data_IF_430541564083
#
_entry.id   IF_430541564083
#
_cell.length_a   1.000
_cell.length_b   1.000
_cell.length_c   1.000
_cell.angle_alpha   90.00
_cell.angle_beta   90.00
_cell.angle_gamma   90.00
#
_symmetry.space_group_name_H-M   'P 1'
#
loop_
_entity.id
_entity.type
_entity.pdbx_description
1 polymer ?
#
# COMPACT_ATOMS: atom_id res chain seq x y z
N UNK A 1 -6.11 -2.41 2.06
CA UNK A 1 -4.94 -3.35 2.52
C UNK A 1 -3.86 -3.93 1.37
N UNK A 2 -2.80 -4.47 1.71
CA UNK A 2 -1.73 -4.34 0.85
C UNK A 2 -1.59 -4.95 -0.09
N UNK A 3 -1.57 -4.99 -1.64
CA UNK A 3 -1.46 -6.27 -2.55
C UNK A 3 0.59 -6.03 -2.49
N UNK A 4 0.94 -6.62 -1.77
CA UNK A 4 2.41 -5.91 -1.23
C UNK A 4 3.75 -6.52 -2.60
N UNK A 5 3.16 -7.48 -3.30
CA UNK A 5 3.65 -8.05 -4.63
C UNK A 5 3.95 -6.48 -5.58
N UNK A 6 2.01 -6.27 -5.70
CA UNK A 6 2.01 -5.44 -6.91
C UNK A 6 2.75 -3.74 -6.24
N UNK A 7 2.63 -3.94 -5.03
CA UNK A 7 3.89 -2.32 -4.34
C UNK A 7 5.09 -2.62 -4.66
N UNK A 8 5.33 -3.87 -3.98
CA UNK A 8 6.77 -4.14 -4.81
C UNK A 8 7.65 -3.53 -5.88
N UNK A 9 7.22 -4.70 -7.23
CA UNK A 9 6.81 -3.81 -8.78
C UNK A 9 7.02 -2.95 -9.21
N UNK A 10 5.42 -1.95 -8.41
CA UNK A 10 5.41 -0.96 -8.70
C UNK A 10 6.27 0.18 -7.97
N UNK A 11 7.27 0.22 -7.18
CA UNK A 11 8.14 0.55 -6.40
C UNK A 11 9.28 0.35 -7.56
N UNK A 12 10.08 -0.69 -7.61
CA UNK A 12 11.18 -1.11 -8.56
C UNK A 12 11.06 0.18 -10.25
N UNK A 13 9.59 -0.57 -10.46
CA UNK A 13 9.74 0.53 -11.71
C UNK A 13 9.29 1.93 -11.87
N UNK A 14 8.84 2.03 -10.70
CA UNK A 14 8.78 3.60 -10.23
C UNK A 14 9.97 4.69 -9.62
N UNK A 15 11.37 3.77 -9.67
CA UNK A 15 12.29 4.33 -9.45
C UNK A 15 12.85 4.74 -10.72
N UNK A 16 12.81 3.85 -11.64
CA UNK A 16 13.22 4.52 -13.15
C UNK A 16 12.15 5.27 -13.70
N UNK A 17 11.81 6.06 -13.45
CA UNK A 17 11.00 7.53 -13.20
C UNK A 17 11.42 8.19 -12.71
N UNK A 18 12.01 8.34 -11.70
CA UNK A 18 12.92 9.52 -11.02
C UNK A 18 13.29 10.06 -11.52
N UNK A 19 13.44 11.27 -11.64
CA UNK A 19 15.17 11.94 -11.65
C UNK A 19 16.16 11.62 -11.46
N UNK A 20 17.68 11.50 -12.48
CA UNK A 20 18.73 10.76 -12.52
C UNK A 20 19.03 11.76 -11.17
N UNK A 21 19.86 11.06 -10.13
CA UNK A 21 20.70 11.23 -9.13
C UNK A 21 19.68 11.23 -7.89
N UNK A 22 18.60 11.18 -8.26
CA UNK A 22 17.52 11.29 -6.99
C UNK A 22 17.68 9.91 -6.08
N UNK A 23 18.18 8.62 -6.41
CA UNK A 23 18.53 7.58 -6.16
C UNK A 23 19.82 6.96 -6.72
N UNK A 24 20.78 7.08 -5.52
CA UNK A 24 22.21 7.49 -6.25
C UNK A 24 22.92 5.98 -4.97
N UNK A 25 22.26 5.14 -4.34
CA UNK A 25 22.63 3.91 -3.52
C UNK A 25 21.96 2.50 -3.31
N UNK A 26 22.13 1.82 -3.11
CA UNK A 26 21.33 0.38 -2.59
C UNK A 26 20.52 0.56 -1.60
N UNK A 27 21.50 1.91 -0.50
CA UNK A 27 20.02 1.68 0.93
C UNK A 27 19.27 2.53 0.47
N UNK A 28 19.96 3.61 -0.69
CA UNK A 28 18.59 4.62 -0.73
C UNK A 28 17.64 3.85 -1.62
N UNK A 29 17.82 2.97 -2.47
CA UNK A 29 16.58 1.90 -3.30
C UNK A 29 15.86 1.13 -2.21
N UNK A 30 16.19 0.25 -1.19
CA UNK A 30 15.99 -0.10 -0.33
C UNK A 30 14.80 0.43 0.78
N UNK A 31 15.27 1.52 0.90
CA UNK A 31 14.48 2.88 1.78
C UNK A 31 13.52 3.79 0.67
N UNK A 32 13.61 3.78 -0.60
CA UNK A 32 12.64 3.65 -1.29
C UNK A 32 11.61 2.44 -1.35
N UNK A 33 11.85 1.49 -1.66
CA UNK A 33 10.79 0.15 -1.95
C UNK A 33 10.10 -0.36 -0.62
N UNK A 34 10.97 0.19 0.68
CA UNK A 34 10.17 0.26 1.72
C UNK A 34 9.29 0.96 2.08
N UNK A 35 9.82 2.27 1.52
CA UNK A 35 8.71 3.73 1.41
C UNK A 35 7.07 3.12 0.30
N UNK A 36 7.39 2.42 -0.02
CA UNK A 36 6.05 2.16 -1.19
C UNK A 36 4.93 0.59 -0.78
N UNK A 37 5.79 0.46 0.73
CA UNK A 37 4.70 -0.39 1.27
C UNK A 37 3.40 0.34 2.26
N UNK A 38 4.19 2.17 2.22
CA UNK A 38 3.06 2.73 2.86
C UNK A 38 2.71 2.68 4.26
N UNK A 39 1.88 3.49 4.80
CA UNK A 39 1.68 3.13 5.89
C UNK A 39 1.00 1.46 6.18
N UNK A 40 0.97 0.33 5.17
CA UNK A 40 0.30 -0.82 5.49
C UNK A 40 1.02 -1.78 6.64
N UNK A 41 2.31 -1.64 6.95
CA UNK A 41 2.92 -2.30 7.66
C UNK A 41 2.09 -1.89 9.30
N UNK A 42 1.34 -1.51 9.31
CA UNK A 42 0.55 -0.62 10.47
C UNK A 42 -0.49 -1.61 11.13
N UNK A 43 -1.07 -2.24 9.70
CA UNK A 43 -2.55 -3.46 9.47
C UNK A 43 -1.73 -4.68 10.56
N UNK A 44 -0.43 -4.82 9.80
CA UNK A 44 0.05 -6.31 10.59
C UNK A 44 0.46 -6.13 11.52
N UNK A 45 0.61 -4.65 12.73
CA UNK A 45 1.21 -4.73 13.92
C UNK A 45 0.37 -5.10 15.35
N UNK A 46 -0.07 -6.24 14.95
CA UNK A 46 -0.98 -6.54 16.01
C UNK A 46 -0.56 -6.96 17.26
N UNK A 47 0.61 -7.25 17.32
CA UNK A 47 1.59 -7.92 18.44
C UNK A 47 2.14 -6.58 19.67
N UNK A 48 1.53 -5.61 19.30
CA UNK A 48 2.00 -4.48 20.05
C UNK A 48 1.13 -4.21 21.30
N UNK A 49 1.49 -3.12 22.73
CA UNK A 49 0.56 -2.44 23.39
C UNK A 49 -0.68 -1.80 22.70
N UNK A 50 0.14 -0.64 21.58
CA UNK A 50 -0.61 0.26 20.05
C UNK A 50 -1.33 -0.13 19.51
N UNK A 51 -1.56 -1.27 19.17
CA UNK A 51 -2.14 -1.84 18.34
C UNK A 51 -3.54 -0.76 17.65
N UNK A 52 -4.52 -0.70 18.46
CA UNK A 52 -5.55 0.28 18.33
C UNK A 52 -4.89 1.70 17.55
N UNK A 53 -3.41 2.61 18.46
CA UNK A 53 -3.25 4.05 17.60
C UNK A 53 -2.08 3.51 16.01
N UNK A 54 -2.10 2.14 15.78
CA UNK A 54 -1.28 1.94 14.69
C UNK A 54 -2.27 1.54 13.71
N UNK A 55 -3.32 0.97 14.43
CA UNK A 55 -4.59 0.40 13.01
C UNK A 55 -5.03 2.09 12.78
N UNK A 56 -5.26 2.39 13.76
CA UNK A 56 -5.94 4.10 13.58
C UNK A 56 -5.55 4.80 12.47
N UNK A 57 -4.00 5.17 13.05
CA UNK A 57 -3.30 5.86 11.89
C UNK A 57 -3.09 5.53 10.16
N UNK A 58 -3.02 3.94 9.68
CA UNK A 58 -2.96 3.65 8.91
C UNK A 58 -4.39 3.56 8.14
N UNK A 59 -5.29 3.67 8.86
CA UNK A 59 -6.69 3.91 8.06
C UNK A 59 -6.89 5.39 8.45
N UNK A 60 -6.49 6.25 9.12
CA UNK A 60 -6.71 7.55 8.61
C UNK A 60 -5.84 8.65 7.92
N UNK A 61 -4.46 7.76 7.68
CA UNK A 61 -3.63 8.27 6.64
C UNK A 61 -4.29 7.81 4.98
N UNK A 62 -4.37 6.68 5.20
CA UNK A 62 -5.38 5.92 3.54
C UNK A 62 -6.63 7.14 3.63
N UNK A 63 -6.79 8.15 3.91
CA UNK A 63 -8.54 8.27 4.09
C UNK A 63 -9.26 10.02 4.10
N UNK A 64 -7.70 10.63 4.93
CA UNK A 64 -8.33 11.99 4.89
C UNK A 64 -6.64 13.04 5.07
N UNK A 65 -6.48 13.84 4.85
CA UNK A 65 -5.39 15.01 5.04
C UNK A 65 -4.17 14.59 3.95
N UNK A 66 -4.79 14.52 3.07
CA UNK A 66 -3.32 13.71 1.92
C UNK A 66 -2.44 14.67 1.70
N UNK A 67 -2.93 16.65 1.57
CA UNK A 67 -2.27 17.21 1.28
C UNK A 67 -0.93 17.85 2.35
N UNK A 68 -2.12 17.85 3.09
CA UNK A 68 -1.02 17.69 4.98
C UNK A 68 -0.14 16.97 5.15
N UNK A 69 -0.49 15.60 5.07
CA UNK A 69 0.24 13.84 5.17
C UNK A 69 1.48 14.43 4.23
N UNK A 70 1.61 14.69 2.71
CA UNK A 70 2.69 15.15 2.24
C UNK A 70 3.56 15.93 2.62
N UNK A 71 3.04 17.55 3.08
CA UNK A 71 3.74 18.89 3.40
C UNK A 71 4.82 17.98 4.36
N UNK A 72 3.56 17.38 5.51
CA UNK A 72 4.37 17.13 6.75
C UNK A 72 5.54 16.22 6.58
N UNK A 73 5.40 15.21 5.30
CA UNK A 73 6.62 14.06 5.52
C UNK A 73 7.52 15.05 4.44
N UNK A 74 7.42 16.05 3.86
CA UNK A 74 8.41 16.51 2.96
C UNK A 74 9.52 17.57 4.34
N UNK A 75 8.38 18.30 4.89
CA UNK A 75 9.20 18.82 6.12
C UNK A 75 9.45 18.03 7.07
N UNK A 76 9.29 16.84 7.56
CA UNK A 76 9.99 15.85 8.20
C UNK A 76 11.54 15.13 7.57
N UNK A 77 11.53 15.45 6.45
CA UNK A 77 13.15 15.29 5.86
C UNK A 77 13.78 16.05 6.15
N UNK A 78 13.07 17.38 5.85
CA UNK A 78 14.51 18.25 6.08
C UNK A 78 14.59 18.63 7.59
N UNK A 79 14.11 17.80 9.07
CA UNK A 79 14.66 17.80 10.15
C UNK A 79 15.56 16.57 10.72
N UNK A 80 15.58 16.27 9.53
CA UNK A 80 16.71 14.84 9.50
C UNK A 80 17.97 15.14 9.36
N UNK A 81 19.12 14.39 10.77
CA UNK A 81 20.24 14.83 10.49
C UNK A 81 20.81 14.32 8.65
N UNK A 82 21.71 15.36 8.17
CA UNK A 82 22.20 15.44 7.32
C UNK A 82 22.58 13.81 6.44
N UNK A 83 23.41 13.08 7.58
CA UNK A 83 23.51 11.73 7.05
C UNK A 83 22.47 11.08 6.56
N UNK A 84 21.48 11.24 6.73
CA UNK A 84 20.09 10.31 6.65
C UNK A 84 19.03 11.41 6.04
N UNK A 85 19.29 12.26 5.45
CA UNK A 85 18.45 13.12 4.70
C UNK A 85 17.97 12.36 3.06
N UNK A 86 18.72 11.64 2.79
CA UNK A 86 19.00 11.09 1.31
C UNK A 86 18.22 9.48 1.56
N UNK A 87 18.29 9.32 2.33
CA UNK A 87 17.59 7.90 2.75
C UNK A 87 15.75 8.38 3.12
N UNK A 88 15.84 9.22 4.15
CA UNK A 88 14.54 10.28 4.69
C UNK A 88 13.85 10.35 3.28
N UNK A 89 14.19 11.09 2.48
CA UNK A 89 13.83 11.39 1.32
C UNK A 89 13.26 10.35 -0.19
N UNK A 90 13.94 9.25 -0.02
CA UNK A 90 14.07 8.11 -0.63
C UNK A 90 12.71 7.64 -0.19
N UNK A 91 12.55 7.08 0.98
CA UNK A 91 11.46 6.67 2.07
C UNK A 91 10.23 7.46 1.31
N UNK A 92 9.88 8.80 1.60
CA UNK A 92 8.98 9.90 1.16
C UNK A 92 8.82 9.75 0.04
N UNK A 93 9.93 9.40 -1.32
CA UNK A 93 9.16 9.45 -2.56
C UNK A 93 8.59 7.57 -3.07
N UNK A 94 9.38 7.16 -1.75
CA UNK A 94 8.80 5.40 -1.85
C UNK A 94 7.25 5.91 -1.29
N UNK A 95 7.19 6.58 -0.32
CA UNK A 95 5.18 6.42 -0.07
C UNK A 95 4.96 6.90 -0.34
N UNK A 96 4.77 8.60 -1.58
CA UNK A 96 4.03 9.30 -3.00
C UNK A 96 3.71 7.65 -3.65
N UNK A 97 4.99 7.01 -3.80
CA UNK A 97 4.60 5.83 -5.24
C UNK A 97 3.57 4.59 -4.82
N UNK A 98 3.07 4.87 -3.24
CA UNK A 98 2.55 3.79 -2.57
C UNK A 98 1.38 4.17 -3.18
N UNK A 99 0.97 5.46 -2.62
CA UNK A 99 0.00 6.56 -2.65
C UNK A 99 -0.45 6.84 -3.95
N UNK A 100 0.03 6.83 -5.11
CA UNK A 100 -0.01 7.16 -6.57
C UNK A 100 -0.49 5.69 -6.90
N UNK A 101 -0.10 4.46 -6.55
CA UNK A 101 -0.40 3.14 -7.37
C UNK A 101 -1.93 3.32 -6.35
N UNK A 102 -1.80 3.56 -5.20
CA UNK A 102 -3.51 2.84 -4.72
C UNK A 102 -4.63 4.05 -5.11
N UNK A 103 -4.52 5.01 -5.05
CA UNK A 103 -5.33 6.49 -5.82
C UNK A 103 -6.04 5.74 -7.60
N UNK A 104 -4.94 5.39 -8.39
CA UNK A 104 -5.00 4.73 -9.51
C UNK A 104 -5.81 3.03 -8.99
N UNK A 105 -5.45 2.55 -8.41
CA UNK A 105 -5.82 0.62 -8.24
C UNK A 105 -6.87 0.75 -7.74
N UNK A 106 -7.46 1.23 -5.95
CA UNK A 106 -7.66 1.12 -5.58
C UNK A 106 -9.88 1.22 -6.28
N UNK A 107 -9.88 2.03 -6.82
CA UNK A 107 -11.43 2.11 -7.64
C UNK A 107 -11.42 1.29 -8.49
N UNK A 108 -10.90 0.26 -9.34
CA UNK A 108 -10.86 -0.97 -9.50
C UNK A 108 -11.04 -1.86 -8.86
N UNK A 109 -10.71 -2.28 -7.70
CA UNK A 109 -10.54 -3.48 -6.83
C UNK A 109 -11.73 -3.09 -6.08
N UNK A 110 -12.39 -2.06 -5.60
CA UNK A 110 -13.44 -1.61 -4.99
C UNK A 110 -14.83 -1.72 -5.87
N UNK A 111 -14.80 -1.56 -7.25
CA UNK A 111 -16.06 -1.95 -7.86
C UNK A 111 -16.10 -3.29 -7.91
N UNK A 112 -14.65 -4.22 -8.07
CA UNK A 112 -15.33 -5.84 -7.84
C UNK A 112 -15.12 -6.36 -6.85
N UNK A 113 -14.85 -6.02 -5.77
CA UNK A 113 -15.73 -5.62 -4.34
C UNK A 113 -17.16 -5.70 -4.19
N UNK A 114 -17.58 -4.49 -4.49
CA UNK A 114 -18.45 -3.78 -4.62
C UNK A 114 -19.88 -4.75 -5.42
N UNK A 115 -19.86 -5.23 -6.22
CA UNK A 115 -20.32 -6.20 -7.23
C UNK A 115 -20.27 -7.80 -6.88
N UNK A 116 -19.02 -8.18 -5.90
CA UNK A 116 -19.07 -9.40 -5.22
C UNK A 116 -20.14 -9.20 -3.91
N UNK A 117 -19.77 -8.39 -3.41
CA UNK A 117 -20.58 -8.40 -2.07
C UNK A 117 -22.50 -7.86 -2.24
N UNK A 118 -22.23 -7.41 -3.22
CA UNK A 118 -23.64 -7.23 -3.78
C UNK A 118 -24.61 -8.21 -4.31
N UNK A 119 -23.78 -9.48 -4.84
CA UNK A 119 -23.91 -11.09 -5.22
C UNK A 119 -24.32 -11.68 -4.42
N UNK A 120 -24.00 -11.42 -3.03
CA UNK A 120 -23.89 -12.64 -1.80
C UNK A 120 -23.87 -11.87 -1.16
N UNK A 121 -25.28 -11.37 -0.13
CA UNK A 121 -25.29 -10.86 1.17
C UNK A 121 -24.58 -10.97 2.26
N UNK A 122 -24.25 -13.08 2.39
CA UNK A 122 -23.47 -13.09 3.26
C UNK A 122 -22.08 -13.14 3.16
N UNK A 123 -21.42 -12.06 2.25
CA UNK A 123 -20.38 -11.80 2.43
C UNK A 123 -20.53 -10.55 2.58
N UNK A 124 -21.41 -9.55 3.20
CA UNK A 124 -21.65 -8.25 4.00
C UNK A 124 -20.31 -8.19 4.53
N UNK A 125 -20.30 -8.75 6.16
CA UNK A 125 -19.63 -8.94 7.09
C UNK A 125 -18.32 -9.31 6.62
N UNK A 126 -17.86 -9.48 5.17
CA UNK A 126 -16.80 -10.19 4.86
C UNK A 126 -16.56 -9.14 4.10
N UNK A 127 -16.66 -7.85 3.81
CA UNK A 127 -16.41 -7.29 2.58
C UNK A 127 -14.45 -7.01 2.69
N UNK A 128 -14.14 -7.02 3.39
CA UNK A 128 -12.58 -6.97 3.94
C UNK A 128 -11.69 -8.16 3.06
N UNK A 129 -12.32 -9.51 3.90
CA UNK A 129 -11.66 -10.41 2.91
C UNK A 129 -11.94 -10.67 1.29
N UNK A 130 -13.23 -9.74 1.43
CA UNK A 130 -13.11 -9.87 -0.16
C UNK A 130 -12.27 -8.90 -0.82
N UNK A 131 -12.05 -7.89 -0.31
CA UNK A 131 -10.88 -6.85 -1.13
C UNK A 131 -9.62 -7.91 -0.81
N UNK A 132 -8.94 -8.56 0.43
CA UNK A 132 -8.08 -8.80 0.62
C UNK A 132 -7.81 -9.96 -0.71
N UNK A 133 -8.90 -11.04 -1.05
CA UNK A 133 -8.69 -11.90 -1.91
C UNK A 133 -8.41 -11.48 -3.27
N UNK A 134 -9.12 -10.23 -3.43
CA UNK A 134 -8.72 -9.57 -4.86
C UNK A 134 -7.66 -9.02 -5.05
N UNK A 135 -6.81 -8.18 -3.90
CA UNK A 135 -5.60 -7.57 -4.00
C UNK A 135 -4.42 -9.18 -3.79
N UNK A 136 -4.62 -10.21 -3.38
CA UNK A 136 -3.98 -11.26 -3.64
C UNK A 136 -4.18 -11.81 -4.60
N UNK A 137 -5.35 -11.92 -5.49
CA UNK A 137 -5.35 -12.56 -7.13
C UNK A 137 -4.34 -11.62 -7.93
N UNK A 138 -4.62 -9.78 -7.57
CA UNK A 138 -3.79 -9.31 -8.45
C UNK A 138 -2.30 -9.24 -8.36
N UNK A 139 -1.73 -9.77 -7.02
CA UNK A 139 -0.12 -9.68 -6.45
C UNK A 139 0.37 -10.78 -7.75
N UNK A 140 -0.78 -12.09 -7.36
CA UNK A 140 -0.57 -13.40 -8.68
C UNK A 140 -0.27 -12.70 -9.76
N UNK A 141 -1.62 -11.98 -10.39
CA UNK A 141 -1.09 -11.61 -11.77
C UNK A 141 -0.15 -10.83 -12.20
N UNK A 142 0.17 -9.89 -11.77
CA UNK A 142 1.55 -9.05 -11.64
C UNK A 142 2.68 -9.64 -11.33
N UNK A 143 2.60 -10.26 -10.25
CA UNK A 143 3.94 -11.19 -10.73
C UNK A 143 3.71 -12.01 -11.57
N UNK A 144 3.28 -12.85 -12.45
CA UNK A 144 3.67 -13.48 -13.50
C UNK A 144 3.93 -12.92 -14.39
N UNK A 145 3.14 -11.84 -14.58
CA UNK A 145 3.29 -10.58 -15.72
C UNK A 145 5.02 -10.00 -16.17
N UNK A 146 5.10 -9.91 -14.85
CA UNK A 146 6.27 -8.95 -14.53
C UNK A 146 7.87 -9.94 -14.31
N UNK A 147 7.50 -10.94 -14.08
CA UNK A 147 8.63 -11.73 -13.75
C UNK A 147 8.52 -13.24 -14.71
N UNK A 148 8.19 -13.02 -15.77
CA UNK A 148 8.11 -14.36 -16.46
C UNK A 148 7.62 -15.39 -16.09
N UNK A 149 6.76 -15.55 -15.69
CA UNK A 149 5.50 -16.41 -15.32
C UNK A 149 5.79 -17.31 -14.09
N UNK A 150 6.73 -16.36 -12.98
CA UNK A 150 6.91 -16.62 -11.67
C UNK A 150 5.99 -17.01 -10.45
N UNK A 151 6.00 -17.69 -9.69
CA UNK A 151 4.99 -17.90 -8.70
C UNK A 151 5.62 -17.22 -7.02
N UNK A 152 4.69 -17.00 -6.12
CA UNK A 152 4.91 -16.65 -4.84
C UNK A 152 5.91 -18.10 -4.21
N UNK A 153 6.29 -19.08 -4.61
CA UNK A 153 7.73 -20.16 -4.20
C UNK A 153 8.73 -19.33 -4.80
N UNK A 154 8.69 -18.83 -6.13
CA UNK A 154 10.02 -18.04 -6.95
C UNK A 154 10.44 -17.10 -6.00
N UNK A 155 9.59 -15.97 -6.06
CA UNK A 155 9.31 -14.59 -5.01
C UNK A 155 8.19 -14.79 -3.97
N UNK A 156 8.88 -14.97 -2.87
CA UNK A 156 7.83 -15.73 -1.56
C UNK A 156 7.65 -13.84 -0.88
N UNK A 157 6.56 -13.45 -0.99
CA UNK A 157 6.43 -11.83 -0.56
C UNK A 157 6.71 -11.71 1.14
N UNK A 158 7.22 -12.30 1.94
CA UNK A 158 8.13 -12.19 3.16
C UNK A 158 9.41 -11.73 2.74
N UNK A 159 9.65 -11.99 1.37
CA UNK A 159 11.35 -11.64 0.92
C UNK A 159 11.51 -10.43 0.23
N UNK A 160 10.49 -9.82 0.04
CA UNK A 160 10.28 -8.89 -0.80
C UNK A 160 10.46 -7.62 0.18
N UNK A 161 10.00 -7.86 1.60
CA UNK A 161 9.98 -6.93 2.41
C UNK A 161 11.63 -6.86 3.28
N UNK A 162 12.10 -5.70 2.67
CA UNK A 162 14.36 -5.74 2.74
C UNK A 162 14.08 -4.15 3.66
N UNK A 163 14.58 -4.35 4.76
CA UNK A 163 15.16 -2.74 4.89
C UNK A 163 16.38 -3.26 6.38
N UNK A 164 16.94 -2.16 6.82
CA UNK A 164 18.31 -2.07 7.80
C UNK A 164 17.70 -1.45 8.71
N UNK A 165 18.31 -2.12 10.28
CA UNK A 165 17.94 -0.79 11.12
C UNK A 165 18.25 0.89 11.46
N UNK A 166 18.74 0.75 10.43
CA UNK A 166 19.09 2.55 9.78
C UNK A 166 18.07 2.77 9.19
N UNK A 167 17.42 2.28 7.92
CA UNK A 167 16.21 2.42 7.29
C UNK A 167 15.29 2.41 8.01
N UNK A 168 15.27 1.50 8.92
CA UNK A 168 13.78 1.31 9.89
C UNK A 168 13.61 2.54 11.32
N UNK A 169 14.59 2.53 11.27
CA UNK A 169 14.78 4.26 12.30
C UNK A 169 14.28 5.67 11.80
N UNK A 170 14.97 5.40 10.19
CA UNK A 170 14.50 6.51 9.84
C UNK A 170 13.38 6.66 9.40
N UNK A 171 12.96 6.01 8.88
CA UNK A 171 11.17 5.80 8.34
C UNK A 171 9.94 5.88 9.65
N UNK A 172 10.71 5.30 9.98
CA UNK A 172 9.64 5.53 11.83
C UNK A 172 9.84 6.50 12.31
N UNK A 173 10.64 7.61 12.33
CA UNK A 173 11.17 9.44 12.93
C UNK A 173 10.23 9.95 11.88
N UNK A 174 10.41 9.73 10.56
CA UNK A 174 8.71 10.12 9.41
C UNK A 174 7.75 9.98 9.74
N UNK A 175 7.51 8.99 9.97
CA UNK A 175 5.63 8.35 10.46
C UNK A 175 5.36 8.48 11.86
N UNK A 176 6.46 8.97 12.88
CA UNK A 176 6.05 8.91 14.09
C UNK A 176 5.91 11.04 13.98
N UNK A 177 6.47 11.68 12.95
CA UNK A 177 6.27 12.58 12.87
C UNK A 177 5.16 13.27 12.37
N UNK A 178 4.75 12.53 11.20
CA UNK A 178 3.38 12.47 10.52
C UNK A 178 2.04 12.69 11.43
N UNK A 179 2.27 10.92 12.17
CA UNK A 179 1.11 10.93 13.13
C UNK A 179 1.25 12.02 14.23
N UNK A 180 2.05 12.81 14.57
CA UNK A 180 1.54 13.45 15.31
C UNK A 180 1.44 14.77 15.03
N UNK A 181 1.81 15.09 13.89
CA UNK A 181 1.69 16.68 13.44
C UNK A 181 0.01 16.87 12.40
N UNK A 182 0.02 15.49 12.21
CA UNK A 182 -1.68 15.25 10.63
C UNK A 182 -2.47 14.92 11.60
N UNK A 183 -2.20 13.73 12.44
CA UNK A 183 -3.56 12.87 12.53
C UNK A 183 -3.46 13.47 14.50
N UNK A 184 -2.44 13.53 15.17
CA UNK A 184 -2.44 14.01 16.75
C UNK A 184 -2.61 12.51 17.13
N UNK A 185 -1.81 11.60 16.72
CA UNK A 185 -1.92 10.20 17.33
C UNK A 185 -0.21 10.14 17.75
N UNK A 186 0.00 10.01 19.02
CA UNK A 186 1.37 9.42 19.46
C UNK A 186 1.68 8.42 19.27
N UNK A 187 2.49 8.00 17.97
CA UNK A 187 3.27 6.79 17.78
C UNK A 187 4.92 6.83 17.90
N UNK A 188 5.13 6.09 18.88
CA UNK A 188 6.84 6.10 18.75
C UNK A 188 7.96 5.88 17.48
N UNK A 189 8.59 6.31 17.73
CA UNK A 189 9.70 6.02 15.91
C UNK A 189 10.12 4.51 15.71
N UNK A 190 10.04 3.66 16.73
CA UNK A 190 10.25 2.09 17.20
C UNK A 190 8.72 1.31 16.00
N UNK A 191 8.00 1.80 16.44
CA UNK A 191 6.57 1.30 15.82
C UNK A 191 6.50 0.75 14.24
N UNK A 192 7.20 1.74 13.70
CA UNK A 192 7.07 1.43 12.14
C UNK A 192 8.25 0.15 11.77
N UNK A 193 9.35 0.31 12.38
CA UNK A 193 10.16 -0.39 11.99
C UNK A 193 9.44 -2.28 12.70
N UNK A 194 9.03 -1.76 13.93
CA UNK A 194 8.58 -3.05 14.67
C UNK A 194 7.17 -3.80 13.70
N UNK A 195 6.63 -2.97 12.76
CA UNK A 195 5.44 -3.20 12.54
C UNK A 195 5.47 -3.73 10.91
N UNK A 196 7.31 -3.22 10.66
CA UNK A 196 7.53 -4.23 9.18
C UNK A 196 7.66 -5.54 9.89
N UNK A 197 8.50 -5.61 10.70
CA UNK A 197 8.72 -7.12 10.84
C UNK A 197 7.65 -8.18 11.58
N UNK A 198 6.65 -7.47 11.92
CA UNK A 198 5.86 -7.96 12.20
C UNK A 198 4.74 -8.45 10.99
N UNK A 199 4.92 -7.36 9.78
CA UNK A 199 3.90 -7.87 8.53
C UNK A 199 5.07 -9.37 7.89
N UNK A 200 6.89 -9.09 7.80
CA UNK A 200 7.12 -9.98 7.47
C UNK A 200 7.41 -11.32 8.07
N UNK A 201 6.56 -11.12 9.28
CA UNK A 201 6.94 -12.49 9.54
C UNK A 201 5.55 -13.31 9.69
N UNK A 202 4.48 -12.41 9.38
CA UNK A 202 2.88 -13.23 9.06
C UNK A 202 3.21 -13.38 7.83
N UNK A 203 3.48 -12.90 6.86
CA UNK A 203 3.43 -12.98 5.34
C UNK A 203 4.77 -14.48 5.29
N UNK A 204 5.39 -14.79 5.91
CA UNK A 204 6.05 -16.21 6.76
C UNK A 204 5.01 -17.41 6.90
N UNK A 205 4.28 -17.30 7.80
CA UNK A 205 3.66 -17.71 8.46
C UNK A 205 2.37 -18.15 7.85
N UNK A 206 1.76 -17.58 6.47
CA UNK A 206 0.92 -17.66 6.08
C UNK A 206 0.96 -17.97 5.24
N UNK A 207 2.42 -18.19 4.05
CA UNK A 207 2.45 -18.17 2.55
C UNK A 207 2.96 -19.84 2.67
N UNK A 208 2.71 -20.79 1.44
CA UNK A 208 1.67 -20.04 0.76
C UNK A 208 0.01 -20.54 1.02
N UNK A 209 -1.07 -20.27 0.71
CA UNK A 209 -2.23 -20.21 0.96
C UNK A 209 -2.48 -22.04 0.38
N UNK A 210 -3.17 -22.03 0.88
CA UNK A 210 -3.75 -23.68 1.74
C UNK A 210 -2.60 -25.02 1.59
N UNK A 211 -1.66 -23.96 2.35
CA UNK A 211 -0.74 -25.06 3.16
C UNK A 211 -1.14 -25.61 4.76
N UNK A 212 -0.15 -26.45 4.56
CA UNK A 212 -0.36 -27.00 6.10
C UNK A 212 -0.78 -26.02 7.55
N UNK A 213 0.45 -25.36 7.25
CA UNK A 213 0.58 -23.64 7.68
C UNK A 213 -0.62 -23.31 8.23
N UNK A 214 -1.22 -22.56 6.98
CA UNK A 214 -1.86 -21.90 6.62
C UNK A 214 -3.72 -22.34 7.00
N UNK A 215 -3.32 -23.47 6.80
CA UNK A 215 -4.98 -24.39 7.43
C UNK A 215 -5.06 -24.24 8.75
N UNK A 216 -3.82 -24.57 9.29
CA UNK A 216 -4.39 -24.20 10.70
C UNK A 216 -4.43 -23.18 11.50
N UNK A 217 -3.51 -21.64 10.84
CA UNK A 217 -3.66 -20.70 11.48
C UNK A 217 -5.09 -20.19 10.93
N UNK A 218 -5.85 -20.40 10.08
CA UNK A 218 -6.93 -19.96 9.57
C UNK A 218 -8.26 -21.03 10.51
N UNK A 219 -8.08 -22.17 10.81
CA UNK A 219 -8.71 -22.77 11.49
C UNK A 219 -8.95 -22.34 13.34
N UNK A 220 -7.54 -21.95 13.68
CA UNK A 220 -7.74 -21.00 15.17
C UNK A 220 -8.31 -19.38 14.64
N UNK A 221 -8.29 -18.97 13.90
CA UNK A 221 -8.92 -17.34 13.30
C UNK A 221 -10.66 -17.80 13.20
N UNK A 222 -10.47 -18.94 12.12
CA UNK A 222 -12.30 -19.33 12.25
C UNK A 222 -13.17 -19.50 13.84
N UNK A 223 -12.09 -19.69 14.96
CA UNK A 223 -13.11 -19.72 16.34
C UNK A 223 -12.96 -18.47 17.02
N UNK A 224 -12.76 -17.28 16.08
CA UNK A 224 -13.05 -16.12 16.17
C UNK A 224 -14.01 -15.32 15.57
N UNK A 225 -13.92 -15.81 14.26
CA UNK A 225 -14.45 -14.94 13.20
C UNK A 225 -14.62 -15.89 11.79
N UNK A 226 -15.90 -15.57 11.14
CA UNK A 226 -16.64 -16.16 10.30
C UNK A 226 -16.61 -16.82 9.26
N UNK A 227 -14.97 -15.64 8.46
CA UNK A 227 -14.30 -15.57 7.69
C UNK A 227 -12.73 -15.51 8.62
N UNK A 228 -11.65 -16.26 7.48
CA UNK A 228 -10.49 -15.98 7.74
C UNK A 228 -9.92 -14.50 6.51
N UNK A 229 -9.49 -13.58 7.51
CA UNK A 229 -8.84 -13.03 6.87
C UNK A 229 -6.94 -12.89 6.18
N UNK A 230 -6.69 -13.66 7.29
CA UNK A 230 -5.45 -14.50 7.20
C UNK A 230 -5.18 -14.74 5.56
N UNK A 231 -6.65 -15.97 5.28
CA UNK A 231 -6.28 -16.93 4.48
C UNK A 231 -6.80 -15.98 2.92
N UNK A 232 -7.39 -15.28 3.19
CA UNK A 232 -7.50 -14.15 1.99
C UNK A 232 -6.15 -12.93 1.78
N UNK A 233 -5.01 -12.92 2.42
CA UNK A 233 -3.92 -12.34 2.29
C UNK A 233 -3.29 -12.99 1.52
N UNK A 234 -2.89 -14.50 1.83
CA UNK A 234 -2.16 -15.90 1.37
C UNK A 234 -2.28 -16.11 -0.08
N UNK A 235 -1.20 -16.02 -0.88
CA UNK A 235 -1.03 -16.06 -2.31
C UNK A 235 -1.11 -17.64 -2.31
N UNK A 236 -1.62 -17.59 -3.50
CA UNK A 236 -1.46 -19.12 -4.50
C UNK A 236 -0.58 -19.23 -4.99
N UNK A 237 -0.20 -20.67 -5.01
CA UNK A 237 1.42 -20.88 -5.44
C UNK A 237 0.35 -21.51 -7.21
N UNK A 238 0.33 -20.64 -8.11
CA UNK A 238 0.08 -20.98 -9.51
C UNK A 238 -0.06 -20.35 -10.41
N UNK A 239 0.64 -20.99 -12.00
CA UNK A 239 0.88 -20.68 -13.07
C UNK A 239 -0.40 -20.74 -14.17
N UNK A 240 -1.64 -20.27 -13.62
CA UNK A 240 -2.83 -20.16 -13.85
C UNK A 240 -2.92 -18.22 -13.64
N UNK A 241 -3.10 -17.49 -14.69
CA UNK A 241 -3.29 -16.46 -14.53
C UNK A 241 -4.66 -15.72 -14.67
N UNK A 242 -4.74 -14.84 -13.32
CA UNK A 242 -6.50 -14.77 -12.52
C UNK A 242 -6.97 -13.89 -13.82
N UNK A 243 -6.86 -14.20 -15.11
CA UNK A 243 -7.79 -13.46 -16.16
C UNK A 243 -8.81 -12.75 -15.81
N UNK A 244 -10.13 -12.96 -15.24
CA UNK A 244 -10.90 -12.54 -14.99
C UNK A 244 -10.76 -11.27 -13.70
N UNK A 245 -10.03 -11.49 -12.68
CA UNK A 245 -9.81 -10.64 -11.81
C UNK A 245 -8.63 -9.78 -12.06
N UNK A 246 -7.89 -10.08 -13.21
CA UNK A 246 -7.28 -8.57 -13.64
C UNK A 246 -8.07 -7.91 -14.79
N UNK A 247 -9.30 -8.73 -15.41
CA UNK A 247 -10.20 -8.03 -16.38
C UNK A 247 -9.63 -7.61 -17.63
N UNK A 248 -8.67 -9.24 -17.85
CA UNK A 248 -7.79 -9.15 -19.35
C UNK A 248 -8.40 -9.21 -20.57
N UNK A 249 -9.85 -9.57 -20.59
CA UNK A 249 -10.89 -9.82 -21.11
C UNK A 249 -11.53 -8.40 -21.46
N UNK A 250 -11.30 -7.08 -20.93
CA UNK A 250 -11.52 -5.64 -21.32
C UNK A 250 -13.08 -5.70 -20.87
N UNK A 251 -13.66 -6.49 -20.10
CA UNK A 251 -15.14 -5.87 -19.33
C UNK A 251 -15.28 -4.75 -18.98
N UNK A 252 -16.28 -3.72 -19.78
CA UNK A 252 -16.67 -2.38 -19.15
C UNK A 252 -16.80 -2.54 -17.58
N UNK A 253 -16.38 -1.80 -16.64
CA UNK A 253 -16.34 -1.77 -15.16
C UNK A 253 -16.37 -0.05 -14.81
N UNK A 254 -17.38 0.13 -14.07
CA UNK A 254 -17.55 1.55 -13.76
C UNK A 254 -16.46 2.22 -12.33
N UNK A 255 -15.76 3.29 -12.24
CA UNK A 255 -15.53 3.78 -11.02
C UNK A 255 -16.33 4.26 -10.28
N UNK A 256 -16.55 3.75 -8.89
CA UNK A 256 -17.42 3.72 -8.26
C UNK A 256 -17.60 4.84 -7.00
N UNK A 257 -16.40 5.80 -7.45
CA UNK A 257 -16.41 7.20 -6.86
C UNK A 257 -16.71 8.44 -7.58
N UNK A 258 -16.39 7.72 -9.39
CA UNK A 258 -16.90 9.19 -9.99
C UNK A 258 -17.59 9.12 -11.45
N UNK A 259 -18.50 7.92 -11.20
CA UNK A 259 -19.18 6.94 -12.37
C UNK A 259 -18.97 7.14 -13.77
N UNK A 260 -17.23 7.01 -13.67
CA UNK A 260 -16.36 6.48 -15.29
C UNK A 260 -16.94 5.39 -15.49
N UNK A 261 -16.76 4.83 -16.76
CA UNK A 261 -16.18 3.50 -17.38
C UNK A 261 -15.30 3.22 -17.63
N UNK A 262 -14.58 2.80 -17.65
CA UNK A 262 -13.66 2.04 -18.39
C UNK A 262 -13.57 0.86 -18.66
N UNK A 263 -12.47 0.16 -19.48
CA UNK A 263 -12.45 -1.32 -20.16
C UNK A 263 -11.28 -1.69 -19.66
N UNK A 264 -10.20 -1.07 -19.19
CA UNK A 264 -8.81 -1.28 -18.79
C UNK A 264 -8.81 -2.24 -17.91
N UNK A 265 -7.75 -3.29 -18.51
CA UNK A 265 -6.76 -4.10 -17.58
C UNK A 265 -6.15 -3.87 -16.55
N UNK A 266 -6.41 -4.70 -15.31
CA UNK A 266 -5.41 -3.89 -14.05
C UNK A 266 -3.79 -4.04 -14.72
N UNK A 267 -3.21 -4.34 -15.17
CA UNK A 267 -2.18 -3.92 -15.68
C UNK A 267 -1.81 -2.61 -16.69
N UNK A 268 -2.96 -2.68 -17.62
CA UNK A 268 -3.05 -1.00 -17.62
C UNK A 268 -3.51 0.14 -16.99
N UNK A 269 -4.05 -0.64 -15.60
CA UNK A 269 -4.36 0.53 -14.55
C UNK A 269 -2.79 1.02 -13.50
N UNK A 270 -2.06 0.00 -13.52
CA UNK A 270 -0.87 0.24 -13.20
C UNK A 270 0.48 0.72 -14.15
N UNK A 271 0.06 0.77 -15.61
CA UNK A 271 0.92 1.06 -16.39
C UNK A 271 0.26 2.69 -16.34
N UNK A 272 -0.97 3.16 -16.41
CA UNK A 272 -1.08 4.64 -16.05
C UNK A 272 -0.72 5.09 -14.94
N UNK A 273 -1.04 4.36 -13.68
CA UNK A 273 -0.45 4.75 -12.58
C UNK A 273 1.22 5.19 -12.04
N UNK A 274 2.20 4.33 -13.22
CA UNK A 274 3.65 4.94 -13.21
C UNK A 274 3.33 6.28 -14.29
N UNK A 275 2.69 6.37 -14.96
CA UNK A 275 2.65 7.98 -15.59
C UNK A 275 2.51 9.09 -14.59
N UNK A 276 1.15 8.70 -13.86
CA UNK A 276 0.43 9.78 -12.89
C UNK A 276 1.71 9.65 -12.00
N UNK A 277 2.58 9.03 -11.47
CA UNK A 277 3.56 9.24 -10.65
C UNK A 277 4.77 9.63 -11.11
N UNK A 278 5.62 9.64 -12.21
CA UNK A 278 5.98 10.26 -13.13
C UNK A 278 5.74 11.87 -12.43
N UNK A 279 4.56 12.06 -13.07
CA UNK A 279 4.33 13.70 -13.15
C UNK A 279 3.73 14.07 -11.68
N UNK A 280 3.07 13.43 -10.98
CA UNK A 280 2.85 14.01 -9.60
C UNK A 280 4.62 13.99 -8.86
N UNK A 281 5.60 12.81 -9.00
CA UNK A 281 6.47 13.14 -8.43
C UNK A 281 7.71 14.35 -8.44
N UNK A 282 7.40 14.99 -10.08
CA UNK A 282 8.24 16.02 -10.62
C UNK A 282 7.57 17.36 -9.82
N UNK A 283 5.98 16.95 -9.72
CA UNK A 283 5.57 18.64 -8.86
C UNK A 283 6.22 18.52 -7.34
N UNK A 284 5.92 17.02 -6.47
CA UNK A 284 6.50 16.66 -5.17
C UNK A 284 7.69 17.19 -4.89
N UNK A 285 8.03 17.46 -5.41
CA UNK A 285 10.04 17.53 -5.68
C UNK A 285 9.86 18.81 -5.94
N UNK A 286 9.89 19.96 -7.40
CA UNK A 286 10.23 20.55 -7.40
C UNK A 286 9.01 21.83 -7.36
N UNK A 287 7.88 21.94 -6.64
CA UNK A 287 7.11 23.01 -6.45
C UNK A 287 6.94 22.81 -4.71
N UNK A 288 6.69 22.08 -4.39
CA UNK A 288 5.87 21.70 -3.11
C UNK A 288 4.72 22.00 -2.67
N UNK A 289 3.80 22.24 -3.68
CA UNK A 289 2.37 22.28 -3.97
C UNK A 289 1.64 20.87 -3.84
N UNK A 290 1.40 20.51 -2.73
CA UNK A 290 1.02 19.61 -2.01
C UNK A 290 -0.63 19.22 -2.64
N UNK A 291 -1.35 20.51 -2.86
CA UNK A 291 -2.62 20.60 -2.94
C UNK A 291 -2.83 19.68 -4.67
N UNK A 292 -1.76 20.71 -5.19
CA UNK A 292 -1.78 20.04 -7.00
C UNK A 292 -0.75 18.48 -7.04
N UNK A 293 -0.17 17.96 -5.82
CA UNK A 293 0.13 16.64 -5.89
C UNK A 293 -1.21 15.63 -5.62
N UNK A 294 -1.74 16.09 -4.56
CA UNK A 294 -3.04 14.78 -4.56
C UNK A 294 -3.82 15.16 -5.07
N UNK A 295 -4.67 16.36 -5.58
CA UNK A 295 -5.53 16.80 -6.65
C UNK A 295 -6.49 16.49 -5.27
N UNK A 296 -7.02 16.82 -3.70
CA UNK A 296 -7.66 16.09 -2.91
C UNK A 296 -7.89 15.30 -3.47
N UNK A 297 -7.27 13.68 -3.63
CA UNK A 297 -7.81 12.41 -3.89
C UNK A 297 -6.96 11.57 -3.02
N UNK A 298 -7.66 10.68 -1.88
CA UNK A 298 -7.33 9.60 -1.00
C UNK A 298 -6.83 8.28 -1.75
N UNK A 299 -6.61 7.50 -0.90
CA UNK A 299 -5.66 6.01 -1.77
C UNK A 299 -6.76 5.56 -2.07
N UNK A 300 -8.22 5.87 -1.85
CA UNK A 300 -8.88 4.89 -2.46
C UNK A 300 -9.73 5.90 -3.98
N UNK A 301 -9.08 6.53 -4.36
CA UNK A 301 -9.39 7.32 -5.55
C UNK A 301 -10.24 7.86 -5.07
N UNK A 302 -11.19 8.25 -3.69
CA UNK A 302 -12.40 9.26 -4.08
C UNK A 302 -11.49 10.86 -3.94
N UNK A 303 -12.26 11.82 -4.44
CA UNK A 303 -11.72 12.92 -4.13
C UNK A 303 -12.43 13.63 -2.51
N UNK A 304 -11.73 14.29 -1.93
CA UNK A 304 -12.31 14.92 -0.45
C UNK A 304 -13.13 15.98 -0.45
N UNK A 305 -14.32 15.83 0.41
CA UNK A 305 -14.64 17.60 0.51
C UNK A 305 -13.52 18.45 1.57
N UNK A 306 -13.59 19.33 1.77
CA UNK A 306 -12.73 20.43 2.68
C UNK A 306 -12.94 20.00 4.04
N UNK A 307 -14.07 19.79 4.37
CA UNK A 307 -14.02 19.18 6.12
C UNK A 307 -12.84 17.85 6.33
N UNK A 308 -12.45 16.63 5.36
CA UNK A 308 -11.99 15.67 5.18
C UNK A 308 -10.35 15.93 4.80
N UNK A 309 -10.16 16.96 3.91
CA UNK A 309 -8.64 17.81 3.84
C UNK A 309 -8.38 18.28 4.95
N UNK A 310 -8.73 19.34 5.26
CA UNK A 310 -8.59 20.74 6.24
C UNK A 310 -9.43 20.25 7.54
N UNK A 311 -8.22 20.52 8.77
CA UNK A 311 -9.62 21.01 9.67
C UNK A 311 -10.92 21.73 9.64
N UNK A 312 -12.10 21.34 10.20
CA UNK A 312 -12.93 22.90 10.19
C UNK A 312 -12.28 23.79 11.00
N UNK A 313 -12.05 25.04 10.00
CA UNK A 313 -11.98 26.22 11.39
C UNK A 313 -12.62 26.48 12.51
N UNK A 314 -12.11 26.23 13.84
CA UNK A 314 -13.04 26.05 14.82
C UNK A 314 -13.57 28.15 14.95
#
# INVERSE_FOLDING_TARGET
>A
MPALITHHLFGEESIDRLPRGVITSDEERIAFILGNQGPDPFFFHILTPRVSDCTLLAQVMHRSRMSRQFACLRDGVSHLLPRDASLGRAFALGLLSHYVLDRNAHPFVYEQQFGIVESDSELEDSSSQVHAVIESDLDVLMLQLKRDGATVDDYPPAGEIVTTDRINRVAGVLMSYVAGRVYGIDIPAGEYGAAVANMQRLYRAIEPAGSAKTRAISLVEGLVHDYSLLDGLAHRVTTELPERTGNLGHLAWKNPFTDEVSTESFPEVFDRALLDYECTVARFIETGDMEAVTNHVNYSGRVLGADEEFDREE
#
